data_IF_180510306623
#
_entry.id   IF_180510306623
#
_cell.length_a   1.000
_cell.length_b   1.000
_cell.length_c   1.000
_cell.angle_alpha   90.00
_cell.angle_beta   90.00
_cell.angle_gamma   90.00
#
_symmetry.space_group_name_H-M   'P 1'
#
loop_
_entity.id
_entity.type
_entity.pdbx_description
1 polymer ?
#
# COMPACT_ATOMS: atom_id res chain seq x y z
N UNK A 1 18.81 21.92 -17.24
CA UNK A 1 17.83 21.23 -18.27
C UNK A 1 16.32 21.66 -18.31
N UNK A 2 15.85 22.62 -18.02
CA UNK A 2 14.09 22.96 -18.03
C UNK A 2 14.32 23.04 -19.75
N UNK A 3 13.60 22.82 -20.18
CA UNK A 3 12.50 22.87 -21.65
C UNK A 3 12.64 24.79 -21.76
N UNK A 4 13.32 25.05 -23.48
CA UNK A 4 13.65 26.94 -23.53
C UNK A 4 12.86 27.71 -22.84
N UNK A 5 11.76 26.89 -22.57
CA UNK A 5 10.31 28.10 -21.89
C UNK A 5 9.95 27.67 -20.78
N UNK A 6 10.92 26.65 -19.69
CA UNK A 6 10.60 26.85 -17.78
C UNK A 6 11.05 27.99 -17.48
N UNK A 7 10.50 28.33 -16.55
CA UNK A 7 11.63 29.01 -15.95
C UNK A 7 12.83 27.96 -15.15
N UNK A 8 13.78 29.03 -14.95
CA UNK A 8 15.34 28.26 -14.54
C UNK A 8 14.66 27.74 -12.52
N UNK A 9 15.51 26.99 -12.20
CA UNK A 9 15.31 26.40 -10.87
C UNK A 9 15.77 27.48 -10.07
N UNK A 10 15.24 27.63 -9.06
CA UNK A 10 15.79 28.19 -8.19
C UNK A 10 17.26 27.85 -7.35
N UNK A 11 17.85 29.08 -6.71
CA UNK A 11 18.98 28.48 -5.91
C UNK A 11 18.92 27.43 -4.79
N UNK A 12 17.15 28.04 -4.27
CA UNK A 12 16.90 26.90 -3.54
C UNK A 12 16.76 25.77 -3.37
N UNK A 13 15.98 25.43 -4.95
CA UNK A 13 15.69 23.85 -5.65
C UNK A 13 17.17 23.06 -5.76
N UNK A 14 17.45 24.02 -6.42
CA UNK A 14 19.40 23.61 -6.63
C UNK A 14 19.86 22.95 -5.41
N UNK A 15 19.97 23.72 -4.09
CA UNK A 15 20.67 22.98 -3.56
C UNK A 15 19.58 21.95 -2.92
N UNK A 16 18.50 21.99 -2.22
CA UNK A 16 17.60 20.83 -1.92
C UNK A 16 18.21 19.48 -2.56
N UNK A 17 18.24 19.56 -4.59
CA UNK A 17 18.98 18.22 -5.22
C UNK A 17 20.10 18.35 -4.83
N UNK A 18 21.08 19.42 -4.68
CA UNK A 18 22.26 18.64 -4.82
C UNK A 18 22.53 18.14 -3.20
N UNK A 19 21.87 18.38 -1.78
CA UNK A 19 21.62 17.81 -1.07
C UNK A 19 21.12 16.93 -0.73
N UNK A 20 20.35 16.31 -1.80
CA UNK A 20 19.89 14.45 -1.92
C UNK A 20 20.93 13.79 -2.77
N UNK A 21 21.62 14.53 -3.40
CA UNK A 21 22.58 13.63 -4.10
C UNK A 21 23.97 13.48 -3.31
N UNK A 22 23.97 14.35 -2.44
CA UNK A 22 24.87 14.22 -1.66
C UNK A 22 24.60 13.01 0.05
N UNK A 23 23.52 13.39 0.30
CA UNK A 23 23.12 11.86 1.37
C UNK A 23 22.83 10.74 0.37
N UNK A 24 23.38 10.28 -0.77
CA UNK A 24 23.23 9.31 -1.43
C UNK A 24 22.17 9.30 -2.59
N UNK A 25 21.15 10.07 -2.84
CA UNK A 25 20.20 10.04 -3.85
C UNK A 25 19.36 8.77 -2.96
N UNK A 26 19.32 8.92 -2.00
CA UNK A 26 18.12 7.94 -1.17
C UNK A 26 16.64 8.52 -1.57
N UNK A 27 15.87 7.42 -1.75
CA UNK A 27 14.55 8.15 -1.66
C UNK A 27 14.07 8.14 -0.12
N UNK A 28 13.55 9.75 -0.08
CA UNK A 28 13.47 9.83 0.89
C UNK A 28 12.44 9.60 1.58
N UNK A 29 12.06 9.11 2.76
CA UNK A 29 10.73 9.17 3.86
C UNK A 29 10.16 10.03 3.86
N UNK A 30 10.28 11.09 3.39
CA UNK A 30 10.00 12.80 3.47
C UNK A 30 8.82 12.94 2.58
N UNK A 31 8.76 12.45 1.25
CA UNK A 31 7.72 12.57 -0.02
C UNK A 31 6.32 11.96 -0.11
N UNK A 32 4.93 12.65 0.34
CA UNK A 32 4.15 12.46 0.81
C UNK A 32 3.63 10.80 1.28
N UNK A 33 2.88 11.45 2.50
CA UNK A 33 2.09 10.05 3.49
C UNK A 33 3.22 8.89 3.57
N UNK A 34 3.76 9.19 4.59
CA UNK A 34 5.04 8.56 5.53
C UNK A 34 3.80 6.97 6.02
N UNK A 35 4.12 5.87 5.20
CA UNK A 35 3.06 4.77 5.75
C UNK A 35 3.68 4.31 7.13
N UNK A 36 3.13 4.80 8.38
CA UNK A 36 3.41 4.54 9.23
C UNK A 36 2.99 3.18 9.63
N UNK A 37 4.07 2.01 9.67
CA UNK A 37 3.51 0.78 9.72
C UNK A 37 2.79 0.62 11.69
N UNK A 38 2.94 1.60 12.07
CA UNK A 38 1.88 1.41 13.49
C UNK A 38 1.15 2.05 13.77
N UNK A 39 0.16 2.48 12.45
CA UNK A 39 -1.07 2.85 12.04
C UNK A 39 -1.86 1.74 11.27
N UNK A 40 -2.83 1.19 11.93
CA UNK A 40 -2.85 -0.64 11.08
C UNK A 40 -4.56 -0.22 11.31
N UNK A 41 -5.36 0.79 11.79
CA UNK A 41 -6.82 0.37 12.04
C UNK A 41 -7.47 0.14 10.73
N UNK A 42 -9.00 -0.42 10.98
CA UNK A 42 -9.33 -1.07 10.06
C UNK A 42 -9.88 0.25 9.53
N UNK A 43 -11.08 1.31 9.79
CA UNK A 43 -11.08 2.36 8.94
C UNK A 43 -10.60 3.27 8.01
N UNK A 44 -9.13 3.53 9.01
CA UNK A 44 -8.31 4.51 8.49
C UNK A 44 -7.27 4.44 7.86
N UNK A 45 -7.16 2.86 7.94
CA UNK A 45 -5.80 2.34 7.30
C UNK A 45 -6.12 0.94 6.33
N UNK A 46 -6.81 0.09 6.75
CA UNK A 46 -7.13 -1.33 5.64
C UNK A 46 -7.84 -1.34 4.58
N UNK A 47 -9.17 -0.69 4.73
CA UNK A 47 -10.26 -0.71 4.33
C UNK A 47 -10.25 0.83 3.20
N UNK A 48 -9.27 1.61 3.30
CA UNK A 48 -8.86 2.84 2.18
C UNK A 48 -7.65 1.81 1.26
N UNK A 49 -7.34 1.11 1.65
CA UNK A 49 -5.75 0.61 1.08
C UNK A 49 -6.73 -1.02 0.09
N UNK A 50 -7.64 -1.57 0.81
CA UNK A 50 -8.41 -2.58 -0.04
C UNK A 50 -9.16 -1.68 -0.85
N UNK A 51 -9.72 -1.02 -0.97
CA UNK A 51 -10.72 0.30 -2.06
C UNK A 51 -9.77 0.34 -2.92
N UNK A 52 -8.10 0.91 -2.75
CA UNK A 52 -7.45 1.30 -3.47
C UNK A 52 -6.84 0.45 -4.23
N UNK A 53 -6.31 -0.97 -4.13
CA UNK A 53 -5.60 -2.24 -4.48
C UNK A 53 -6.75 -3.34 -5.45
N UNK A 54 -7.69 -3.59 -3.97
CA UNK A 54 -8.42 -4.97 -3.75
C UNK A 54 -10.21 -4.90 -4.98
N UNK A 55 -10.45 -3.84 -4.22
CA UNK A 55 -12.04 -3.99 -4.48
C UNK A 55 -12.44 -3.73 -6.08
N UNK A 56 -11.53 -3.32 -6.49
CA UNK A 56 -12.07 -3.26 -7.85
C UNK A 56 -12.02 -4.40 -8.61
N UNK A 57 -11.65 -5.38 -8.06
CA UNK A 57 -11.52 -6.96 -8.86
C UNK A 57 -12.53 -7.89 -7.82
N UNK A 58 -12.36 -7.39 -6.31
CA UNK A 58 -12.91 -8.17 -5.24
C UNK A 58 -13.86 -7.11 -4.61
N UNK A 59 -14.69 -6.91 -5.35
CA UNK A 59 -16.37 -6.35 -4.91
C UNK A 59 -17.37 -7.22 -4.51
N UNK A 60 -18.26 -7.42 -3.93
CA UNK A 60 -19.50 -7.62 -3.61
C UNK A 60 -20.77 -7.81 -4.74
N UNK A 61 -20.87 -8.60 -5.25
CA UNK A 61 -22.01 -9.25 -6.61
C UNK A 61 -21.24 -10.14 -7.30
N UNK A 62 -20.30 -9.98 -7.39
CA UNK A 62 -19.55 -11.14 -8.40
C UNK A 62 -18.07 -10.94 -8.24
N UNK A 63 -17.52 -11.34 -6.79
CA UNK A 63 -16.00 -10.94 -6.78
C UNK A 63 -15.06 -12.30 -7.42
N UNK A 64 -13.93 -12.08 -7.97
CA UNK A 64 -13.05 -12.28 -8.13
C UNK A 64 -12.78 -13.93 -7.65
N UNK A 65 -12.16 -14.78 -7.70
CA UNK A 65 -12.13 -15.82 -6.99
C UNK A 65 -12.93 -16.50 -5.59
N UNK A 66 -14.18 -15.73 -5.48
CA UNK A 66 -15.41 -15.92 -4.58
C UNK A 66 -14.88 -15.08 -2.83
N UNK A 67 -13.95 -14.16 -3.04
CA UNK A 67 -13.15 -13.20 -2.36
C UNK A 67 -13.29 -12.10 -2.38
N UNK A 68 -14.10 -11.61 -1.59
CA UNK A 68 -14.82 -10.01 -1.23
C UNK A 68 -14.48 -9.17 -0.11
N UNK A 69 -13.24 -8.05 -0.37
CA UNK A 69 -12.49 -7.20 -0.06
C UNK A 69 -13.39 -5.59 0.28
N UNK A 70 -14.43 -5.74 -0.03
CA UNK A 70 -15.61 -4.43 0.42
C UNK A 70 -15.71 -4.56 1.39
N UNK A 71 -16.01 -5.10 2.30
CA UNK A 71 -16.08 -4.95 3.66
C UNK A 71 -15.37 -5.51 5.11
N UNK A 72 -15.49 -5.00 6.01
CA UNK A 72 -14.56 -5.36 7.15
C UNK A 72 -15.36 -6.88 7.07
N UNK A 73 -16.30 -7.30 7.27
CA UNK A 73 -16.50 -9.34 7.17
C UNK A 73 -16.29 -9.88 5.96
N UNK A 74 -15.81 -9.16 4.66
CA UNK A 74 -15.17 -10.38 3.86
C UNK A 74 -14.17 -10.52 3.70
N UNK A 75 -12.91 -9.00 4.28
CA UNK A 75 -11.69 -8.97 4.58
C UNK A 75 -10.87 -9.76 5.78
N UNK A 76 -11.90 -9.95 6.90
CA UNK A 76 -11.52 -10.63 8.28
C UNK A 76 -12.03 -12.21 7.77
N UNK A 77 -12.94 -12.40 6.87
CA UNK A 77 -13.27 -13.53 6.42
C UNK A 77 -12.00 -14.46 5.60
N UNK A 78 -11.65 -13.62 4.63
CA UNK A 78 -10.41 -13.84 3.91
C UNK A 78 -9.02 -13.92 4.71
N UNK A 79 -8.76 -13.73 5.68
CA UNK A 79 -7.67 -14.02 6.89
C UNK A 79 -8.06 -15.21 7.50
N UNK A 80 -8.96 -15.73 7.76
CA UNK A 80 -9.86 -17.46 8.30
C UNK A 80 -9.29 -18.09 7.50
N UNK A 81 -10.11 -17.93 6.44
CA UNK A 81 -9.94 -19.01 5.71
C UNK A 81 -8.19 -19.10 4.69
N UNK A 82 -6.94 -19.90 5.01
CA UNK A 82 -6.61 -19.94 4.61
C UNK A 82 -5.31 -18.59 4.85
N UNK A 83 -5.36 -17.85 5.58
CA UNK A 83 -4.12 -16.92 5.46
C UNK A 83 -4.16 -16.11 4.22
N UNK A 84 -5.00 -16.45 3.28
CA UNK A 84 -4.80 -16.62 1.59
C UNK A 84 -4.28 -14.66 1.53
N UNK A 85 -4.73 -13.85 2.30
CA UNK A 85 -4.51 -12.29 2.13
C UNK A 85 -3.10 -12.15 2.33
N UNK A 86 -3.01 -12.32 3.81
CA UNK A 86 -1.66 -11.84 3.41
C UNK A 86 -0.32 -12.99 2.58
N UNK A 87 -0.34 -14.02 2.20
CA UNK A 87 0.57 -15.01 1.51
C UNK A 87 0.44 -13.75 -0.26
N UNK A 88 -0.75 -14.10 -0.58
CA UNK A 88 -1.04 -12.93 -1.90
C UNK A 88 -0.52 -11.94 -2.35
N UNK A 89 -0.33 -10.98 -0.91
CA UNK A 89 0.39 -9.57 -0.64
C UNK A 89 1.91 -9.95 -0.40
N UNK A 90 1.98 -10.75 -0.46
CA UNK A 90 3.78 -10.97 0.02
C UNK A 90 4.23 -11.96 -0.98
N UNK A 91 3.08 -12.22 -2.13
CA UNK A 91 3.44 -12.62 -3.38
C UNK A 91 4.46 -14.30 -3.21
N UNK A 92 4.15 -15.07 -2.11
CA UNK A 92 5.06 -16.32 -1.82
C UNK A 92 3.96 -17.24 -2.05
N UNK A 93 4.21 -17.80 -3.30
CA UNK A 93 3.87 -19.05 -3.38
C UNK A 93 2.14 -19.53 -3.65
N UNK A 94 1.02 -18.28 -3.72
CA UNK A 94 -0.47 -18.45 -4.03
C UNK A 94 -0.50 -17.96 -5.26
N UNK A 95 -1.73 -17.20 -5.04
CA UNK A 95 -1.77 -15.96 -6.66
C UNK A 95 -1.71 -14.40 -6.12
N UNK A 96 -0.54 -14.12 -6.82
CA UNK A 96 0.49 -13.12 -6.31
C UNK A 96 -0.38 -11.97 -6.46
N UNK A 97 -0.80 -10.99 -5.73
CA UNK A 97 -2.05 -9.93 -5.54
C UNK A 97 -1.25 -8.29 -5.34
N UNK A 98 -1.47 -7.67 -6.16
CA UNK A 98 -2.73 -7.47 -7.07
C UNK A 98 -2.04 -7.76 -8.46
N UNK A 99 -3.36 -8.61 -9.00
CA UNK A 99 -3.04 -9.09 -10.11
C UNK A 99 -2.23 -8.84 -11.51
N UNK A 100 -1.39 -8.76 -11.95
CA UNK A 100 -0.67 -7.73 -13.00
C UNK A 100 -0.38 -6.13 -12.68
N UNK A 101 -0.66 -6.01 -11.19
CA UNK A 101 -0.24 -4.58 -10.72
C UNK A 101 1.25 -5.00 -10.00
N UNK A 102 1.81 -3.53 -9.27
CA UNK A 102 2.64 -3.49 -8.34
C UNK A 102 2.59 -3.92 -7.24
N UNK A 103 3.38 -4.98 -6.81
CA UNK A 103 3.78 -5.25 -5.45
C UNK A 103 2.93 -3.88 -4.39
N UNK A 104 2.71 -4.21 -2.83
CA UNK A 104 2.46 -3.35 -2.01
C UNK A 104 3.74 -3.11 -1.76
N UNK A 105 3.99 -2.06 -1.39
CA UNK A 105 5.37 -1.27 0.00
C UNK A 105 4.84 -2.50 0.76
N UNK A 106 6.30 -2.30 1.22
CA UNK A 106 6.68 -3.64 2.97
C UNK A 106 6.05 -2.70 3.95
N UNK A 107 6.00 -1.27 3.81
CA UNK A 107 5.32 -0.90 4.76
C UNK A 107 3.49 -1.20 4.71
N UNK A 108 2.79 -0.57 3.86
CA UNK A 108 1.72 -1.46 3.76
C UNK A 108 1.46 -2.91 4.14
N UNK A 109 2.42 -3.40 3.58
CA UNK A 109 1.73 -4.95 4.22
C UNK A 109 2.14 -5.32 5.28
N UNK A 110 3.37 -4.59 5.90
CA UNK A 110 3.30 -4.16 7.58
C UNK A 110 1.80 -3.94 8.04
N UNK A 111 1.06 -3.09 7.97
CA UNK A 111 -0.11 -2.16 8.40
C UNK A 111 -0.60 -3.88 8.49
N UNK A 112 -0.74 -4.13 7.61
CA UNK A 112 -1.76 -5.53 7.03
C UNK A 112 -1.83 -6.34 8.15
N UNK A 113 -0.05 -7.15 8.17
CA UNK A 113 0.17 -7.59 9.02
C UNK A 113 0.29 -7.76 10.28
N UNK A 114 0.35 -6.38 11.02
CA UNK A 114 -0.09 -5.64 11.96
C UNK A 114 -1.20 -5.78 12.56
N UNK A 115 -2.03 -5.19 12.02
CA UNK A 115 -3.88 -5.58 11.76
C UNK A 115 -3.89 -6.90 11.98
N UNK A 116 -3.80 -7.97 11.15
CA UNK A 116 -4.13 -9.27 11.51
C UNK A 116 -3.32 -9.72 13.15
N UNK A 117 -2.17 -9.68 13.33
CA UNK A 117 -1.59 -10.19 14.71
C UNK A 117 -2.32 -9.04 15.75
N UNK A 118 -2.78 -8.13 15.82
CA UNK A 118 -3.69 -7.80 16.72
C UNK A 118 -5.26 -8.12 16.55
N UNK A 119 -5.73 -9.28 15.97
CA UNK A 119 -6.73 -9.92 15.87
C UNK A 119 -7.82 -9.61 15.05
N UNK A 120 -7.27 -8.21 14.38
CA UNK A 120 -8.49 -8.29 12.48
C UNK A 120 -9.62 -7.40 13.34
N UNK A 121 -8.99 -5.90 14.43
CA UNK A 121 -10.60 -5.55 15.40
C UNK A 121 -10.80 -4.65 14.05
N UNK A 122 -12.06 -4.29 13.85
CA UNK A 122 -13.63 -3.62 13.75
C UNK A 122 -13.12 -2.12 14.19
N UNK A 123 -11.96 -1.40 14.21
CA UNK A 123 -11.69 -0.14 14.54
C UNK A 123 -11.13 1.27 13.34
#
# INVERSE_FOLDING_TARGET
MPPRRSPKLTTYEINLIRDWIADGAKNGINCASVCDSAKFTFAAVISPMMNKYCVGCHSSGNPSGNVDLSSYAGVKNSITQNQGLLMSLNQNGYYPMPKGGNKLSACEINQVKNWIYAGAPNN
#
